data_IF_320583384789
#
_entry.id   IF_320583384789
#
_cell.length_a   1.000
_cell.length_b   1.000
_cell.length_c   1.000
_cell.angle_alpha   90.00
_cell.angle_beta   90.00
_cell.angle_gamma   90.00
#
_symmetry.space_group_name_H-M   'P 1'
#
loop_
_entity.id
_entity.type
_entity.pdbx_description
1 polymer ?
#
# COMPACT_ATOMS: atom_id res chain seq x y z
N UNK A 1 -10.67 -2.30 5.17
CA UNK A 1 -9.52 -1.98 6.40
C UNK A 1 -8.02 -3.29 6.66
N UNK A 2 -6.90 -2.52 6.67
CA UNK A 2 -6.08 -3.59 6.38
C UNK A 2 -6.40 -4.44 7.83
N UNK A 3 -5.74 -5.91 7.89
CA UNK A 3 -5.52 -6.82 8.90
C UNK A 3 -4.25 -7.45 9.17
N UNK A 4 -3.62 -7.58 10.43
CA UNK A 4 -2.06 -7.88 10.65
C UNK A 4 -2.50 -10.17 9.75
N UNK A 5 -1.98 -10.08 8.81
CA UNK A 5 -1.88 -11.67 8.77
C UNK A 5 -0.79 -12.31 9.46
N UNK A 6 0.42 -11.57 9.64
CA UNK A 6 1.48 -11.87 10.14
C UNK A 6 2.36 -10.76 11.23
N UNK A 7 2.62 -10.87 12.49
CA UNK A 7 3.09 -9.76 12.85
C UNK A 7 4.44 -10.52 14.16
N UNK A 8 5.52 -10.14 13.61
CA UNK A 8 6.17 -10.20 14.59
C UNK A 8 6.95 -8.60 15.40
N UNK A 9 7.04 -8.73 17.11
CA UNK A 9 7.57 -7.22 17.10
C UNK A 9 6.34 -6.34 17.74
N UNK A 10 6.59 -5.20 18.14
CA UNK A 10 5.54 -3.95 18.59
C UNK A 10 5.70 -2.65 17.77
N UNK A 11 6.94 -2.58 17.36
CA UNK A 11 7.18 -1.25 16.32
C UNK A 11 6.45 -0.81 15.25
N UNK A 12 5.30 -1.65 14.88
CA UNK A 12 3.98 -1.13 14.02
C UNK A 12 2.81 -1.90 14.57
N UNK A 13 1.98 -0.94 14.09
CA UNK A 13 0.31 -1.40 14.38
C UNK A 13 -0.76 -0.66 13.02
N UNK A 14 -1.26 -1.76 12.85
CA UNK A 14 -2.51 -1.37 11.94
C UNK A 14 -3.54 -0.97 12.63
N UNK A 15 -4.20 0.30 12.53
CA UNK A 15 -5.04 0.97 12.96
C UNK A 15 -6.38 1.36 11.88
N UNK A 16 -6.52 0.58 11.40
CA UNK A 16 -8.45 0.46 10.15
C UNK A 16 -7.50 0.67 8.91
N UNK A 17 -7.62 1.75 8.36
CA UNK A 17 -7.19 1.82 6.56
C UNK A 17 -5.67 2.37 6.63
N UNK A 18 -5.09 2.35 8.08
CA UNK A 18 -3.41 3.22 7.97
C UNK A 18 -2.72 1.96 8.46
N UNK A 19 -1.27 2.38 9.22
CA UNK A 19 -0.09 1.62 9.83
C UNK A 19 0.42 2.88 10.44
N UNK A 20 0.56 2.74 11.69
CA UNK A 20 1.50 3.84 12.41
C UNK A 20 2.54 3.26 12.68
N UNK A 21 3.70 3.90 12.99
CA UNK A 21 4.91 3.63 13.16
C UNK A 21 5.43 4.22 14.65
N UNK A 22 5.24 3.04 15.76
CA UNK A 22 6.26 3.17 16.94
C UNK A 22 7.44 3.34 17.50
N UNK A 23 8.39 2.38 16.58
CA UNK A 23 9.50 2.42 16.29
C UNK A 23 10.27 2.85 15.08
N UNK A 24 11.06 3.97 15.05
CA UNK A 24 11.99 4.77 13.91
C UNK A 24 12.88 3.60 13.49
N UNK A 25 13.29 3.61 12.63
CA UNK A 25 14.11 3.12 11.94
C UNK A 25 14.10 2.73 10.31
N UNK A 26 14.90 2.02 9.60
CA UNK A 26 14.82 1.38 8.41
C UNK A 26 14.48 0.60 8.27
N UNK A 27 13.07 0.84 7.22
CA UNK A 27 11.91 -0.78 6.95
C UNK A 27 12.16 -0.67 5.26
N UNK A 28 12.41 -2.24 4.96
CA UNK A 28 11.78 -2.54 3.58
C UNK A 28 10.30 -2.56 3.62
N UNK A 29 9.69 -1.14 2.97
CA UNK A 29 8.29 -1.72 2.14
C UNK A 29 7.74 -2.37 1.42
N UNK A 30 6.94 -3.29 0.83
CA UNK A 30 6.33 -3.55 -0.46
C UNK A 30 4.77 -3.65 0.04
N UNK A 31 3.99 -3.49 -1.28
CA UNK A 31 2.69 -3.03 -1.32
C UNK A 31 2.36 -4.19 -2.81
N UNK A 32 0.97 -4.62 -2.80
CA UNK A 32 0.69 -5.10 -4.10
C UNK A 32 -1.00 -5.04 -4.00
N UNK A 33 -1.72 -4.64 -5.05
CA UNK A 33 -3.19 -4.28 -4.98
C UNK A 33 -3.54 -5.15 -6.91
N UNK A 34 -4.47 -6.03 -6.72
CA UNK A 34 -4.68 -6.61 -7.59
C UNK A 34 -5.89 -6.08 -8.35
N UNK A 35 -6.21 -5.46 -9.44
CA UNK A 35 -7.08 -4.11 -10.35
C UNK A 35 -7.74 -5.47 -10.75
N UNK A 36 -9.60 -5.49 -10.83
CA UNK A 36 -9.91 -5.77 -11.93
C UNK A 36 -11.23 -4.35 -12.31
N UNK A 37 -10.44 -3.41 -12.94
CA UNK A 37 -11.09 -2.35 -13.45
C UNK A 37 -10.68 -1.98 -14.96
N UNK A 38 -11.72 -1.63 -15.59
CA UNK A 38 -11.26 -1.19 -17.09
C UNK A 38 -11.10 0.43 -17.30
N UNK A 39 -10.74 1.15 -16.25
CA UNK A 39 -10.07 2.73 -15.88
C UNK A 39 -8.95 2.44 -16.68
N UNK A 40 -8.28 3.29 -17.83
CA UNK A 40 -7.39 3.09 -18.60
C UNK A 40 -5.54 3.00 -17.73
N UNK A 41 -5.58 3.62 -16.67
CA UNK A 41 -4.48 3.52 -15.50
C UNK A 41 -5.08 3.40 -14.38
N UNK A 42 -4.97 2.40 -13.86
CA UNK A 42 -4.73 2.13 -12.23
C UNK A 42 -2.92 1.93 -11.32
N UNK A 43 -3.81 2.27 -10.15
CA UNK A 43 -2.55 1.96 -9.47
C UNK A 43 -2.42 2.36 -7.93
N UNK A 44 -1.41 2.30 -7.56
CA UNK A 44 -1.72 2.85 -5.47
C UNK A 44 -1.02 3.88 -5.56
N UNK A 45 -0.74 4.52 -4.47
CA UNK A 45 0.20 5.62 -4.13
C UNK A 45 0.41 5.39 -2.57
N UNK A 46 1.54 5.22 -2.17
CA UNK A 46 1.80 4.73 -0.81
C UNK A 46 2.61 6.17 -0.42
N UNK A 47 2.31 6.47 1.30
CA UNK A 47 2.70 7.75 1.36
C UNK A 47 3.12 7.52 2.87
N UNK A 48 3.81 8.33 3.02
CA UNK A 48 3.40 8.59 5.02
C UNK A 48 3.63 10.02 5.23
N UNK A 49 2.84 10.20 6.67
CA UNK A 49 2.20 11.39 6.67
C UNK A 49 2.99 11.73 8.46
N UNK A 50 3.82 12.40 8.73
CA UNK A 50 4.68 13.02 9.63
C UNK A 50 5.07 14.13 9.84
N UNK A 51 5.44 14.87 11.02
CA UNK A 51 5.56 16.05 11.11
C UNK A 51 5.45 17.46 10.32
N UNK A 52 3.80 16.74 10.21
CA UNK A 52 2.76 17.94 9.56
C UNK A 52 3.34 18.09 8.01
N UNK A 53 3.39 17.43 7.23
CA UNK A 53 3.60 16.82 5.84
C UNK A 53 3.49 15.56 5.62
N UNK A 54 2.90 15.55 4.38
CA UNK A 54 2.29 14.06 3.73
C UNK A 54 3.57 13.74 2.43
N UNK A 55 4.54 12.79 2.53
CA UNK A 55 5.08 12.46 1.61
C UNK A 55 4.98 11.08 0.70
N UNK A 56 4.98 10.89 -0.44
CA UNK A 56 5.15 10.15 -1.35
C UNK A 56 6.33 9.31 -1.11
N UNK A 57 5.93 7.96 -0.32
CA UNK A 57 7.22 7.18 -0.33
C UNK A 57 7.30 6.37 -2.04
N UNK A 58 6.21 5.62 -2.54
CA UNK A 58 6.27 5.43 -4.31
C UNK A 58 4.64 5.22 -4.29
N UNK A 59 5.05 4.86 -5.96
CA UNK A 59 3.71 4.67 -6.69
C UNK A 59 3.73 3.59 -7.13
N UNK A 60 2.66 3.02 -7.32
CA UNK A 60 3.00 1.36 -8.83
C UNK A 60 1.28 1.87 -9.75
N UNK A 61 1.76 2.34 -11.09
CA UNK A 61 1.09 2.42 -12.02
C UNK A 61 0.84 0.90 -12.99
N UNK A 62 -0.31 0.70 -13.47
CA UNK A 62 -0.66 -0.15 -14.80
C UNK A 62 -1.51 0.29 -15.98
N UNK A 63 -1.16 0.52 -17.10
CA UNK A 63 -2.63 0.42 -18.11
C UNK A 63 -3.32 -1.01 -18.34
N UNK A 64 -4.32 -0.89 -18.16
CA UNK A 64 -5.57 -1.94 -18.14
C UNK A 64 -6.41 -1.90 -19.12
N UNK A 65 -6.65 -3.06 -19.64
CA UNK A 65 -7.49 -3.84 -20.73
C UNK A 65 -8.77 -2.81 -21.07
N UNK A 66 -9.06 -2.70 -21.89
CA UNK A 66 -10.57 -2.14 -21.82
C UNK A 66 -12.03 -3.15 -21.91
N UNK A 67 -11.98 -4.34 -22.61
CA UNK A 67 -12.25 -5.46 -22.32
C UNK A 67 -12.47 -6.01 -20.42
N UNK A 68 -13.46 -6.18 -20.37
CA UNK A 68 -13.71 -6.47 -18.73
C UNK A 68 -13.03 -7.96 -18.34
N UNK A 69 -13.46 -8.74 -19.17
CA UNK A 69 -12.76 -10.45 -19.33
C UNK A 69 -11.54 -10.60 -18.85
N UNK A 70 -10.85 -9.29 -19.35
CA UNK A 70 -9.11 -9.28 -19.22
C UNK A 70 -8.80 -8.57 -18.54
N UNK A 71 -9.39 -7.50 -17.79
CA UNK A 71 -9.51 -6.15 -16.90
C UNK A 71 -8.68 -6.93 -15.92
N UNK A 72 -7.45 -7.31 -15.41
CA UNK A 72 -7.08 -8.03 -14.13
C UNK A 72 -5.46 -7.98 -14.11
N UNK A 73 -5.29 -7.06 -13.57
CA UNK A 73 -3.68 -6.60 -13.31
C UNK A 73 -3.33 -6.58 -12.00
N UNK A 74 -2.60 -6.99 -11.23
CA UNK A 74 -1.52 -7.24 -10.15
C UNK A 74 -0.73 -5.74 -10.43
N UNK A 75 -0.51 -4.58 -9.09
CA UNK A 75 0.25 -3.71 -9.56
C UNK A 75 1.49 -3.73 -8.48
N UNK A 76 2.51 -4.11 -8.01
CA UNK A 76 3.82 -4.51 -7.10
C UNK A 76 4.58 -3.33 -7.33
N UNK A 77 4.97 -2.71 -5.89
CA UNK A 77 5.96 -1.67 -5.93
C UNK A 77 6.93 -1.82 -4.11
N UNK A 78 7.89 -1.45 -4.42
CA UNK A 78 8.51 -1.78 -2.70
C UNK A 78 9.98 -0.62 -2.99
N UNK A 79 10.08 -0.58 -1.87
CA UNK A 79 10.99 0.33 -1.46
C UNK A 79 11.93 0.46 0.03
N UNK A 80 13.05 0.98 0.56
CA UNK A 80 13.22 1.14 1.68
C UNK A 80 13.50 2.40 1.79
N UNK A 81 12.59 2.43 3.88
CA UNK A 81 12.57 4.12 3.81
C UNK A 81 12.75 3.76 5.34
N UNK A 82 13.40 5.48 5.59
CA UNK A 82 13.77 5.81 7.39
C UNK A 82 12.53 6.24 7.72
N UNK A 83 11.49 5.65 8.10
CA UNK A 83 10.42 5.69 9.06
C UNK A 83 10.80 6.40 10.60
N UNK A 84 9.59 7.66 10.40
CA UNK A 84 9.88 8.33 11.83
C UNK A 84 9.10 7.25 13.21
N UNK A 85 9.26 7.71 14.14
CA UNK A 85 8.69 7.26 15.16
C UNK A 85 7.26 8.47 15.00
N UNK A 86 5.62 7.93 15.38
CA UNK A 86 4.61 8.76 14.79
C UNK A 86 3.92 8.56 13.53
N UNK A 87 5.06 8.45 12.57
CA UNK A 87 4.44 8.04 11.28
C UNK A 87 3.46 7.25 10.99
N UNK A 88 2.26 7.71 10.39
CA UNK A 88 1.26 7.41 9.72
C UNK A 88 1.11 7.18 8.21
N UNK A 89 1.32 5.80 7.91
CA UNK A 89 1.54 5.38 6.73
C UNK A 89 -0.10 5.12 5.86
N UNK A 90 -0.12 4.99 4.87
CA UNK A 90 -1.41 5.29 4.00
C UNK A 90 -1.05 4.28 2.46
N UNK A 91 -2.05 3.28 2.13
CA UNK A 91 -2.29 2.64 0.78
C UNK A 91 -3.46 3.52 -0.40
N UNK A 92 -3.06 4.33 -1.27
CA UNK A 92 -4.67 5.16 -1.69
C UNK A 92 -4.11 4.64 -2.65
N UNK A 93 -5.80 3.99 -3.25
CA UNK A 93 -5.74 4.17 -4.93
C UNK A 93 -6.68 5.25 -5.35
N UNK A 94 -6.07 6.15 -6.43
CA UNK A 94 -6.55 7.72 -6.73
C UNK A 94 -7.60 7.63 -7.46
N UNK A 95 -8.64 6.70 -7.32
CA UNK A 95 -9.31 6.16 -8.06
C UNK A 95 -10.81 6.32 -7.27
N UNK A 96 -11.93 6.94 -7.51
CA UNK A 96 -13.44 6.57 -6.58
C UNK A 96 -13.92 5.41 -7.07
N UNK A 97 -14.10 4.56 -6.23
CA UNK A 97 -14.99 3.18 -6.60
C UNK A 97 -14.20 2.24 -7.37
N UNK A 98 -13.08 2.39 -7.16
CA UNK A 98 -11.96 1.43 -7.95
C UNK A 98 -12.36 -0.05 -7.55
N UNK A 99 -12.12 -0.80 -8.67
CA UNK A 99 -12.70 -2.40 -8.64
C UNK A 99 -10.97 -2.96 -8.26
N UNK A 100 -11.20 -3.47 -6.82
CA UNK A 100 -10.16 -4.44 -6.60
C UNK A 100 -10.57 -5.69 -6.20
N UNK A 101 -9.91 -6.70 -5.97
CA UNK A 101 -9.90 -7.99 -5.16
C UNK A 101 -9.29 -7.69 -3.79
N UNK A 102 -10.08 -8.36 -3.14
CA UNK A 102 -9.72 -7.98 -1.31
C UNK A 102 -8.81 -9.38 -1.54
N UNK A 103 -8.55 -10.19 -1.69
CA UNK A 103 -8.12 -11.35 -1.81
C UNK A 103 -6.20 -11.44 -0.93
N UNK A 104 -6.38 -11.86 -0.12
CA UNK A 104 -5.10 -12.14 1.11
C UNK A 104 -3.61 -12.33 0.17
N UNK A 105 -3.32 -12.99 -1.15
CA UNK A 105 -2.49 -12.95 -1.70
C UNK A 105 -2.72 -12.65 -3.43
N UNK A 106 -4.03 -11.37 -3.34
CA UNK A 106 -3.87 -10.37 -4.54
C UNK A 106 -3.43 -8.95 -4.06
N UNK A 107 -4.07 -8.59 -3.01
CA UNK A 107 -3.60 -7.42 -2.30
C UNK A 107 -3.67 -7.51 -0.60
N UNK A 108 -1.84 -6.79 -0.87
CA UNK A 108 -1.24 -6.87 0.73
C UNK A 108 -0.40 -5.62 1.04
N UNK A 109 0.31 -5.87 2.09
CA UNK A 109 1.56 -4.40 2.29
C UNK A 109 2.17 -5.04 3.57
N UNK A 110 3.29 -5.09 3.67
CA UNK A 110 4.09 -5.61 4.46
C UNK A 110 5.33 -4.57 4.57
N UNK A 111 5.62 -4.94 6.13
CA UNK A 111 7.10 -4.12 6.13
C UNK A 111 8.33 -4.85 6.74
N UNK A 112 8.74 -4.89 6.86
CA UNK A 112 10.52 -4.98 7.30
C UNK A 112 11.52 -4.42 8.41
N UNK A 113 11.47 -4.24 9.29
CA UNK A 113 13.12 -3.17 9.86
C UNK A 113 13.99 -4.26 9.55
N UNK A 114 14.94 -3.21 8.97
CA UNK A 114 16.16 -3.89 8.58
C UNK A 114 17.46 -3.47 9.93
#
# INVERSE_FOLDING_TARGET
MWQPALKRGRGLEAQGYIVRVWDAGIYLLYSQVLFHDVTFTMGQVVSREGQGRQETLFRCIRSMPSNPDWAYNSCYSAGVFHLHQGDVLSVIIPRARAKLSLSPHGTFLGFVKL
#
